data_IF_327860973105
#
_entry.id   IF_327860973105
#
_cell.length_a   1.000
_cell.length_b   1.000
_cell.length_c   1.000
_cell.angle_alpha   90.00
_cell.angle_beta   90.00
_cell.angle_gamma   90.00
#
_symmetry.space_group_name_H-M   'P 1'
#
loop_
_entity.id
_entity.type
_entity.pdbx_description
1 polymer ?
#
# COMPACT_ATOMS: atom_id res chain seq x y z
N UNK A 1 -1.83 -26.15 8.08
CA UNK A 1 -1.90 -24.58 7.63
C UNK A 1 -3.70 -24.24 7.17
N UNK A 2 -4.08 -22.86 7.18
CA UNK A 2 -5.42 -22.73 7.37
C UNK A 2 -5.52 -22.25 5.37
N UNK A 3 -6.73 -22.81 5.34
CA UNK A 3 -6.90 -23.00 4.01
C UNK A 3 -7.29 -21.32 3.31
N UNK A 4 -7.61 -20.29 4.06
CA UNK A 4 -7.64 -19.14 4.02
C UNK A 4 -6.19 -18.32 3.76
N UNK A 5 -5.23 -19.11 4.52
CA UNK A 5 -3.73 -18.63 4.41
C UNK A 5 -3.39 -18.93 3.20
N UNK A 6 -3.23 -20.29 2.79
CA UNK A 6 -3.02 -20.76 1.54
C UNK A 6 -3.27 -20.44 0.66
N UNK A 7 -4.69 -19.79 0.41
CA UNK A 7 -5.81 -19.27 -0.90
C UNK A 7 -4.77 -17.73 -1.06
N UNK A 8 -4.42 -17.21 -0.09
CA UNK A 8 -4.00 -15.62 0.00
C UNK A 8 -2.74 -15.64 -0.55
N UNK A 9 -1.88 -16.84 0.22
CA UNK A 9 -0.60 -16.62 -0.21
C UNK A 9 -0.51 -16.99 -2.16
N UNK A 10 -0.99 -17.99 -2.38
CA UNK A 10 -1.32 -18.37 -3.59
C UNK A 10 -1.74 -16.76 -4.63
N UNK A 11 -2.70 -16.32 -4.41
CA UNK A 11 -3.27 -15.03 -4.77
C UNK A 11 -1.98 -13.78 -5.11
N UNK A 12 -1.36 -13.48 -3.81
CA UNK A 12 0.14 -12.84 -3.66
C UNK A 12 0.64 -13.31 -4.75
N UNK A 13 1.34 -14.40 -4.88
CA UNK A 13 2.24 -14.53 -5.88
C UNK A 13 2.26 -14.70 -6.97
N UNK A 14 0.36 -14.38 -7.07
CA UNK A 14 0.55 -14.50 -8.74
C UNK A 14 0.14 -12.89 -8.87
N UNK A 15 0.01 -12.09 -8.07
CA UNK A 15 -0.08 -10.64 -7.93
C UNK A 15 1.19 -10.22 -8.59
N UNK A 16 2.06 -10.81 -7.55
CA UNK A 16 3.83 -10.58 -7.88
C UNK A 16 4.04 -10.46 -8.69
N UNK A 17 3.77 -11.76 -9.91
CA UNK A 17 4.55 -11.84 -11.00
C UNK A 17 3.97 -11.08 -12.12
N UNK A 18 3.14 -10.08 -11.76
CA UNK A 18 2.66 -9.48 -12.83
C UNK A 18 2.98 -7.60 -12.38
N UNK A 19 3.35 -7.60 -11.15
CA UNK A 19 3.44 -6.41 -10.30
C UNK A 19 4.67 -6.69 -9.67
N UNK A 20 5.78 -6.95 -10.83
CA UNK A 20 7.33 -6.35 -10.37
C UNK A 20 7.40 -5.12 -10.26
N UNK A 21 8.11 -4.35 -8.95
CA UNK A 21 8.62 -3.25 -8.71
C UNK A 21 9.93 -2.61 -9.37
N UNK A 22 9.85 -1.50 -10.01
CA UNK A 22 11.43 -0.86 -10.13
C UNK A 22 11.89 0.34 -9.54
N UNK A 23 12.97 0.76 -10.11
CA UNK A 23 13.20 2.10 -9.32
C UNK A 23 12.29 3.52 -9.97
N UNK A 24 11.83 3.46 -11.44
CA UNK A 24 11.28 4.13 -11.91
C UNK A 24 9.36 3.91 -11.39
N UNK A 25 9.22 3.04 -10.99
CA UNK A 25 7.90 2.30 -10.58
C UNK A 25 7.97 1.14 -10.18
N UNK A 26 8.08 1.70 -8.27
CA UNK A 26 8.39 0.90 -7.61
C UNK A 26 6.96 0.17 -7.11
N UNK A 27 6.85 -0.50 -6.18
CA UNK A 27 5.35 -1.66 -5.93
C UNK A 27 5.45 -0.50 -4.57
N UNK A 28 4.35 -0.32 -4.99
CA UNK A 28 3.07 -0.36 -3.13
C UNK A 28 2.71 -1.21 -2.76
N UNK A 29 3.17 -1.89 -1.88
CA UNK A 29 2.75 -2.85 -1.07
C UNK A 29 1.87 -2.79 0.10
N UNK A 30 0.48 -3.14 0.30
CA UNK A 30 -0.70 -3.27 1.04
C UNK A 30 -0.21 -4.14 2.46
N UNK A 31 -0.31 -3.84 3.52
CA UNK A 31 -0.24 -5.09 4.58
C UNK A 31 -1.55 -4.76 5.64
N UNK A 32 -2.41 -5.52 5.79
CA UNK A 32 -3.03 -4.96 7.11
C UNK A 32 -3.69 -6.08 8.12
N UNK A 33 -3.91 -5.47 9.66
CA UNK A 33 -4.35 -6.60 10.50
C UNK A 33 -5.55 -5.90 10.71
N UNK A 34 -5.88 -6.49 11.88
CA UNK A 34 -7.35 -6.34 12.51
C UNK A 34 -8.04 -4.51 12.58
N UNK A 35 -6.43 -4.04 12.98
CA UNK A 35 -6.48 -2.71 13.49
C UNK A 35 -6.36 -1.97 12.79
N UNK A 36 -4.87 -1.77 11.94
CA UNK A 36 -4.27 -0.97 11.39
C UNK A 36 -4.17 -1.81 9.69
N UNK A 37 -3.48 -0.53 9.50
CA UNK A 37 -3.39 -0.92 7.77
C UNK A 37 -1.85 -0.15 7.86
N UNK A 38 -0.78 -0.98 6.82
CA UNK A 38 0.60 -0.40 6.44
C UNK A 38 1.12 -0.62 5.21
N UNK A 39 1.62 0.31 4.73
CA UNK A 39 2.34 0.68 3.13
C UNK A 39 3.47 1.19 3.05
N UNK A 40 4.01 0.13 2.08
CA UNK A 40 5.53 0.44 1.59
C UNK A 40 5.80 0.25 0.53
N UNK A 41 6.75 1.35 0.05
CA UNK A 41 6.93 1.50 -1.08
C UNK A 41 8.41 0.83 -1.41
N UNK A 42 8.47 -0.15 -2.55
CA UNK A 42 9.49 -1.42 -2.59
C UNK A 42 9.80 -0.78 -3.82
N UNK A 43 11.02 -1.03 -4.45
CA UNK A 43 12.41 -1.20 -5.56
C UNK A 43 12.33 -2.88 -5.21
N UNK A 44 12.09 -3.33 -6.30
CA UNK A 44 12.84 -4.84 -6.13
C UNK A 44 13.08 -5.38 -6.84
N UNK A 45 14.39 -4.27 -7.80
CA UNK A 45 15.13 -4.22 -8.24
C UNK A 45 16.38 -4.03 -7.67
N UNK A 46 16.40 -3.86 -6.20
CA UNK A 46 17.45 -3.50 -5.60
C UNK A 46 17.24 -3.95 -3.67
N UNK A 47 16.05 -4.44 -3.79
CA UNK A 47 14.91 -4.74 -2.27
C UNK A 47 15.01 -4.06 -1.31
N UNK A 48 14.99 -2.50 -2.10
CA UNK A 48 15.07 -1.45 -0.70
C UNK A 48 13.93 -1.12 -0.73
N UNK A 49 13.01 -0.83 0.57
CA UNK A 49 11.98 0.00 0.99
C UNK A 49 12.36 1.64 0.80
N UNK A 50 11.82 2.22 -0.10
CA UNK A 50 11.40 3.58 -0.59
C UNK A 50 10.98 4.91 1.07
N UNK A 51 10.17 4.13 1.17
CA UNK A 51 9.46 4.69 2.01
C UNK A 51 8.63 3.98 2.98
N UNK A 52 7.71 4.55 3.65
CA UNK A 52 6.56 3.39 4.09
C UNK A 52 5.31 4.44 5.08
N UNK A 53 4.61 3.94 5.24
CA UNK A 53 3.22 5.28 5.93
C UNK A 53 2.22 3.62 6.77
N UNK A 54 2.04 4.21 7.85
CA UNK A 54 0.65 3.10 8.73
C UNK A 54 -0.26 4.29 9.30
N UNK A 55 -1.44 3.35 9.45
CA UNK A 55 -2.58 4.08 10.39
C UNK A 55 -1.85 4.37 11.87
N UNK A 56 -0.72 4.09 12.21
CA UNK A 56 -0.07 4.22 13.62
C UNK A 56 0.72 5.48 13.14
N UNK A 57 0.92 5.86 12.48
CA UNK A 57 1.64 7.19 12.46
C UNK A 57 1.24 8.27 13.22
N UNK A 58 1.80 9.13 13.52
CA UNK A 58 1.31 9.80 14.90
C UNK A 58 0.10 11.01 14.22
N UNK A 59 0.63 11.91 12.96
CA UNK A 59 -0.47 12.47 12.06
C UNK A 59 -1.79 11.75 11.90
N UNK A 60 -1.76 10.64 11.64
CA UNK A 60 -2.68 9.90 11.07
C UNK A 60 -3.79 9.31 12.02
N UNK A 61 -2.92 8.75 13.42
CA UNK A 61 -3.24 8.13 14.56
C UNK A 61 -4.20 9.30 15.54
N UNK A 62 -3.73 10.39 14.93
CA UNK A 62 -4.38 11.67 15.59
C UNK A 62 -5.61 11.92 15.33
N UNK A 63 -6.12 11.34 14.13
CA UNK A 63 -7.04 11.52 13.39
C UNK A 63 -8.54 10.42 14.09
N UNK A 64 -9.58 10.96 14.46
CA UNK A 64 -10.56 10.28 15.00
C UNK A 64 -11.33 10.12 14.30
N UNK A 65 -10.77 9.03 13.44
CA UNK A 65 -12.02 8.74 11.97
C UNK A 65 -12.11 7.48 12.01
N UNK A 66 -13.24 7.00 11.00
CA UNK A 66 -12.98 5.34 11.21
C UNK A 66 -12.12 4.55 10.21
N UNK A 67 -11.87 3.37 10.41
CA UNK A 67 -10.55 2.32 9.60
C UNK A 67 -10.78 3.34 8.30
N UNK A 68 -11.63 3.09 7.26
CA UNK A 68 -11.76 3.36 5.88
C UNK A 68 -10.52 4.23 5.89
N UNK A 69 -11.71 5.84 6.19
CA UNK A 69 -10.95 7.67 6.52
C UNK A 69 -9.23 7.26 6.86
N UNK A 70 -8.75 6.35 7.83
CA UNK A 70 -7.47 6.38 7.84
C UNK A 70 -6.78 5.75 6.99
N UNK A 71 -7.34 4.64 6.57
CA UNK A 71 -6.49 4.28 5.25
C UNK A 71 -6.65 4.90 4.00
N UNK A 72 -7.79 5.82 3.73
CA UNK A 72 -7.37 7.01 2.94
C UNK A 72 -6.11 7.99 3.16
N UNK A 73 -5.98 8.67 4.59
CA UNK A 73 -4.83 8.93 4.40
C UNK A 73 -3.59 8.21 4.78
N UNK A 74 -3.49 7.09 4.99
CA UNK A 74 -2.12 6.22 4.61
C UNK A 74 -1.79 6.25 3.17
N UNK A 75 -2.78 5.81 2.71
CA UNK A 75 -2.96 6.43 0.59
C UNK A 75 -1.74 7.92 0.73
N UNK A 76 -2.83 8.45 1.51
CA UNK A 76 -2.23 10.03 0.84
C UNK A 76 -0.54 10.14 1.34
N UNK A 77 -0.80 9.91 2.84
CA UNK A 77 0.68 10.06 3.42
C UNK A 77 2.21 9.16 2.41
N UNK A 78 1.75 8.35 1.84
CA UNK A 78 2.97 7.23 0.80
C UNK A 78 2.74 8.09 -0.43
N UNK A 79 1.17 8.42 -0.83
CA UNK A 79 1.82 9.41 -2.04
C UNK A 79 2.51 10.69 -1.98
N UNK A 80 2.25 11.36 -0.85
CA UNK A 80 3.50 12.70 -0.54
C UNK A 80 4.91 12.27 -0.25
N UNK A 81 4.97 11.17 0.21
CA UNK A 81 6.42 10.61 0.24
C UNK A 81 7.10 10.10 -1.03
N UNK A 82 6.38 9.73 -1.64
CA UNK A 82 6.46 9.32 -3.10
C UNK A 82 6.78 10.63 -3.99
N UNK A 83 6.00 11.72 -3.67
CA UNK A 83 6.14 13.18 -4.56
C UNK A 83 7.37 13.29 -4.16
N UNK A 84 7.83 13.78 -2.60
CA UNK A 84 9.15 14.09 -2.02
C UNK A 84 10.21 13.55 -2.39
N UNK A 85 10.27 12.04 -3.37
CA UNK A 85 11.30 11.34 -3.96
C UNK A 85 11.28 11.39 -5.46
N UNK A 86 10.37 12.21 -6.00
CA UNK A 86 10.29 12.36 -7.17
C UNK A 86 9.29 10.93 -7.53
N UNK A 87 8.56 10.43 -7.56
CA UNK A 87 7.72 9.06 -7.50
C UNK A 87 6.31 9.38 -8.20
N UNK A 88 6.18 9.45 -9.29
CA UNK A 88 4.74 9.83 -9.72
C UNK A 88 3.73 8.41 -10.13
N UNK A 89 4.58 7.60 -10.47
CA UNK A 89 4.17 6.24 -11.08
C UNK A 89 4.86 5.16 -9.94
N UNK A 90 3.60 4.08 -9.76
CA UNK A 90 3.47 3.25 -9.16
C UNK A 90 2.90 1.58 -9.51
N UNK A 91 3.21 0.69 -9.30
CA UNK A 91 2.60 -0.79 -8.98
C UNK A 91 2.11 -0.90 -8.00
N UNK A 92 0.21 -1.12 -7.85
CA UNK A 92 -0.14 -1.36 -6.97
C UNK A 92 -0.28 -3.07 -6.69
N UNK A 93 0.34 -3.56 -5.58
CA UNK A 93 0.44 -4.48 -5.13
C UNK A 93 -0.69 -4.76 -3.59
N UNK A 94 -1.58 -5.63 -4.18
CA UNK A 94 -2.94 -5.10 -2.59
C UNK A 94 -2.63 -6.45 -1.67
N UNK A 95 -0.72 -7.52 -2.18
CA UNK A 95 -0.89 -8.12 -0.74
C UNK A 95 -1.76 -9.69 -0.79
N UNK A 96 -2.30 -9.66 -1.35
CA UNK A 96 -3.49 -10.95 -1.73
C UNK A 96 -4.52 -10.66 -1.14
N UNK A 97 -4.43 -9.31 -0.26
CA UNK A 97 -6.22 -8.97 -0.04
C UNK A 97 -7.18 -8.72 -1.29
N UNK A 98 -8.81 -8.77 -1.21
CA UNK A 98 -8.88 -8.41 -1.57
C UNK A 98 -9.27 -6.67 -2.08
N UNK A 99 -9.69 -6.17 -3.05
CA UNK A 99 -9.19 -5.00 -3.77
C UNK A 99 -10.87 -4.29 -2.95
N UNK A 100 -10.78 -4.43 -1.82
CA UNK A 100 -12.33 -3.67 -1.26
C UNK A 100 -12.07 -2.71 0.17
N UNK A 101 -13.13 -2.59 0.43
CA UNK A 101 -12.80 -1.84 1.88
C UNK A 101 -11.32 -0.90 2.17
N UNK A 102 -10.53 -1.27 3.03
CA UNK A 102 -9.45 -0.43 3.62
C UNK A 102 -8.56 -0.63 2.41
N UNK A 103 -8.79 -1.60 1.73
CA UNK A 103 -7.36 -1.69 0.80
C UNK A 103 -7.35 -0.98 -0.42
N UNK A 104 -8.87 -0.61 -0.66
CA UNK A 104 -9.38 0.28 -1.64
C UNK A 104 -9.17 1.73 -1.13
N UNK A 105 -9.52 2.04 -0.02
CA UNK A 105 -9.42 3.64 0.26
C UNK A 105 -7.51 3.55 0.53
N UNK A 106 -6.68 2.88 0.49
CA UNK A 106 -5.39 3.49 0.32
C UNK A 106 -4.94 3.64 -1.22
N UNK A 107 -5.49 3.15 -2.13
CA UNK A 107 -5.81 3.07 -3.35
C UNK A 107 -6.17 4.48 -3.36
N UNK A 108 -7.36 4.72 -3.66
CA UNK A 108 -8.47 5.81 -3.50
C UNK A 108 -7.24 6.95 -3.36
N UNK A 109 -6.81 6.98 -2.22
CA UNK A 109 -6.07 8.19 -1.09
C UNK A 109 -4.73 8.85 -1.97
N UNK A 110 -4.05 7.26 -2.31
CA UNK A 110 -2.70 7.56 -2.95
C UNK A 110 -3.16 8.38 -4.14
N UNK A 111 -3.94 7.66 -5.54
CA UNK A 111 -4.77 8.21 -6.35
C UNK A 111 -5.01 9.60 -6.23
N UNK A 112 -5.81 10.40 -5.27
CA UNK A 112 -6.38 12.03 -5.05
C UNK A 112 -4.88 12.60 -4.57
N UNK A 113 -3.99 12.07 -3.97
CA UNK A 113 -2.99 13.08 -3.68
C UNK A 113 -1.57 12.81 -4.92
N UNK A 114 -2.11 12.06 -5.94
CA UNK A 114 -0.78 12.30 -7.71
C UNK A 114 -0.25 11.05 -7.95
N UNK A 115 -0.65 9.93 -7.12
CA UNK A 115 -0.02 8.72 -7.66
C UNK A 115 -1.00 8.19 -8.80
N UNK A 116 -0.30 8.15 -9.86
CA UNK A 116 -0.70 6.96 -10.93
C UNK A 116 -0.32 5.65 -10.86
N UNK A 117 -1.47 5.08 -10.86
CA UNK A 117 -1.20 3.55 -11.56
C UNK A 117 -3.12 2.88 -11.70
#
# INVERSE_FOLDING_TARGET
MDKKVIRRQKIKYRIRKSSVGTTAKPRLSVFRSNTDIYVQLIDDSSGKTLAAASSKDKDILAQKTNKSEKSKLVGAAIARKANDLGIKEIVFDRGGYLYHGRVKSVADGARDAGLQF
#
